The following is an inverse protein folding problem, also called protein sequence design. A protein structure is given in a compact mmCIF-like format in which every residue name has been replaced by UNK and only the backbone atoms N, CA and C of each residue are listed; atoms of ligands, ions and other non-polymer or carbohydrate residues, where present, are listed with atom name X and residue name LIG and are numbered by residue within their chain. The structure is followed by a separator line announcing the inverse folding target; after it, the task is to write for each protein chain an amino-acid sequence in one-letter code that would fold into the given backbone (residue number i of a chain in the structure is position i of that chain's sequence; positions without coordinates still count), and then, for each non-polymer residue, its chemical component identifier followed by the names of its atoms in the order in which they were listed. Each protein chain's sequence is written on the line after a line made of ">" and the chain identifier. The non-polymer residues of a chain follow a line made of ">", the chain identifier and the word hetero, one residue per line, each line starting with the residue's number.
data_IF_336480159706
#
_entry.id   IF_336480159706
#
_cell.length_a   1.000
_cell.length_b   1.000
_cell.length_c   1.000
_cell.angle_alpha   90.00
_cell.angle_beta   90.00
_cell.angle_gamma   90.00
#
_symmetry.space_group_name_H-M   'P 1'
#
loop_
_entity.id
_entity.type
_entity.pdbx_description
1 polymer ?
#
# COMPACT_ATOMS: atom_id res chain seq x y z
N UNK A 1 -11.34 19.16 5.66
CA UNK A 1 -10.49 17.76 6.35
C UNK A 1 -9.47 17.00 5.95
N UNK A 2 -8.19 17.18 5.70
CA UNK A 2 -6.90 16.89 5.43
C UNK A 2 -7.00 15.64 5.48
N UNK A 3 -7.08 13.99 4.75
CA UNK A 3 -6.82 12.93 4.45
C UNK A 3 -5.40 12.65 4.43
N UNK A 4 -4.58 12.27 5.12
CA UNK A 4 -3.02 11.44 5.14
C UNK A 4 -3.06 10.04 4.97
N UNK A 5 -2.59 9.47 3.44
CA UNK A 5 -2.43 8.22 3.46
C UNK A 5 -1.31 7.59 3.46
N UNK A 6 -0.85 6.66 3.97
CA UNK A 6 0.38 5.69 3.85
C UNK A 6 -0.06 4.08 3.39
N UNK A 7 0.81 3.72 2.58
CA UNK A 7 0.48 2.64 1.27
C UNK A 7 1.92 2.18 0.91
N UNK A 8 1.67 0.81 0.80
CA UNK A 8 2.79 0.13 -0.57
C UNK A 8 2.73 0.05 -1.70
N UNK A 9 3.68 -0.12 -2.55
CA UNK A 9 3.67 0.37 -3.99
C UNK A 9 3.54 -1.09 -5.24
N UNK A 10 3.33 -2.06 -4.56
CA UNK A 10 2.59 -3.36 -4.84
C UNK A 10 1.07 -2.85 -5.80
N UNK A 11 1.05 -3.94 -6.70
CA UNK A 11 0.01 -3.46 -7.54
C UNK A 11 -1.41 -3.37 -6.72
N UNK A 12 -1.71 -3.52 -5.20
CA UNK A 12 -2.72 -2.89 -4.92
C UNK A 12 -2.27 -1.62 -4.00
N UNK A 13 -1.77 -1.40 -3.70
CA UNK A 13 -0.68 0.03 -3.26
C UNK A 13 -0.84 1.16 -4.28
N UNK A 14 -0.50 1.16 -5.42
CA UNK A 14 -0.88 1.71 -6.61
C UNK A 14 -2.22 1.98 -7.27
N UNK A 15 -3.20 1.20 -7.24
CA UNK A 15 -4.84 1.74 -7.06
C UNK A 15 -4.95 2.68 -6.00
N UNK A 16 -4.76 2.05 -4.72
CA UNK A 16 -4.54 2.18 -3.30
C UNK A 16 -4.09 3.96 -3.53
N UNK A 17 -3.29 4.30 -3.90
CA UNK A 17 -2.06 5.55 -4.22
C UNK A 17 -3.48 6.48 -4.61
N UNK A 18 -3.16 5.98 -6.22
CA UNK A 18 -4.18 7.26 -7.14
C UNK A 18 -5.86 7.38 -6.95
N UNK A 19 -6.52 6.07 -5.86
CA UNK A 19 -7.63 6.07 -5.32
C UNK A 19 -8.15 7.37 -4.55
N UNK A 20 -6.94 7.05 -3.24
CA UNK A 20 -6.55 8.43 -2.70
C UNK A 20 -6.60 9.40 -3.08
N UNK A 21 -5.58 10.11 -3.79
CA UNK A 21 -5.50 11.52 -4.17
C UNK A 21 -7.13 11.67 -5.47
N UNK A 22 -8.01 11.01 -6.00
CA UNK A 22 -9.12 10.69 -6.38
C UNK A 22 -9.98 10.80 -5.81
N UNK A 23 -10.08 10.51 -4.39
CA UNK A 23 -10.62 10.92 -3.30
C UNK A 23 -10.50 11.88 -2.75
N UNK A 24 -9.22 12.95 -2.94
CA UNK A 24 -9.13 14.09 -2.26
C UNK A 24 -7.98 13.81 -1.40
N UNK A 25 -7.44 12.59 -0.66
CA UNK A 25 -6.58 12.88 -0.29
C UNK A 25 -5.66 14.12 -0.33
N UNK A 26 -5.17 15.24 0.68
CA UNK A 26 -4.10 15.98 0.40
C UNK A 26 -2.51 15.46 0.43
N UNK A 27 -2.19 14.78 0.91
CA UNK A 27 -1.19 13.77 1.10
C UNK A 27 -0.81 12.01 1.14
N UNK A 28 -0.28 11.92 0.15
CA UNK A 28 -0.08 10.11 0.11
C UNK A 28 1.68 10.06 0.22
N UNK A 29 1.82 9.07 1.45
CA UNK A 29 2.99 9.05 1.41
C UNK A 29 3.21 7.58 1.08
N UNK A 30 3.89 7.02 0.01
CA UNK A 30 3.91 5.51 0.27
C UNK A 30 5.68 4.75 0.81
N UNK A 31 5.44 3.60 0.75
CA UNK A 31 6.50 3.13 2.06
C UNK A 31 6.89 2.14 0.78
N UNK A 32 8.19 1.74 0.48
CA UNK A 32 8.32 0.04 -0.59
C UNK A 32 9.85 0.30 -0.57
N UNK A 33 10.31 -1.13 -0.14
CA UNK A 33 11.75 -1.31 -0.18
C UNK A 33 12.36 -1.01 -1.78
N UNK A 34 11.61 -1.24 -3.08
CA UNK A 34 12.04 -1.21 -4.54
C UNK A 34 11.82 0.16 -5.08
N UNK A 35 12.91 0.63 -5.51
CA UNK A 35 13.10 2.19 -5.56
C UNK A 35 12.03 2.15 -7.13
N UNK A 36 11.96 1.11 -8.06
CA UNK A 36 11.27 1.15 -9.36
C UNK A 36 9.90 1.39 -8.91
N UNK A 37 9.24 1.09 -7.95
CA UNK A 37 7.98 0.52 -7.34
C UNK A 37 7.84 2.14 -6.56
N UNK A 38 8.26 2.67 -5.69
CA UNK A 38 8.66 3.90 -5.65
C UNK A 38 8.47 5.02 -6.22
N UNK A 39 9.14 4.84 -7.99
CA UNK A 39 8.89 6.04 -8.92
C UNK A 39 7.63 5.72 -9.25
N UNK A 40 7.40 4.34 -9.52
CA UNK A 40 5.93 4.37 -10.08
C UNK A 40 4.72 4.49 -9.37
N UNK A 41 4.65 4.72 -8.28
CA UNK A 41 3.97 5.62 -7.13
C UNK A 41 3.61 6.82 -7.34
N UNK A 42 5.10 7.36 -7.55
CA UNK A 42 4.95 8.87 -7.60
C UNK A 42 4.20 9.14 -9.03
N UNK A 43 4.11 8.88 -10.16
CA UNK A 43 3.51 8.41 -11.25
C UNK A 43 1.60 8.25 -11.23
N UNK A 44 1.58 7.63 -10.17
CA UNK A 44 0.37 7.51 -9.38
C UNK A 44 -0.04 8.43 -9.00
N UNK A 45 0.06 9.16 -8.18
CA UNK A 45 0.18 10.46 -7.44
C UNK A 45 0.37 10.20 -6.09
N UNK A 46 1.64 9.41 -5.68
CA UNK A 46 2.21 9.65 -4.30
C UNK A 46 3.03 11.53 -4.27
N UNK A 47 2.99 11.73 -3.12
CA UNK A 47 3.63 13.10 -2.95
C UNK A 47 4.88 12.65 -1.94
N UNK A 48 5.19 11.66 -1.59
CA UNK A 48 6.10 11.54 -1.00
C UNK A 48 5.86 9.56 -1.10
N UNK A 49 8.07 9.48 -1.28
CA UNK A 49 8.30 8.26 -1.51
C UNK A 49 9.42 8.09 -0.25
N UNK A 50 9.13 6.66 0.45
CA UNK A 50 10.35 6.44 1.35
C UNK A 50 10.56 4.71 1.52
N UNK A 51 12.07 4.81 0.73
CA UNK A 51 12.87 3.62 0.85
C UNK A 51 13.13 3.27 2.10
N UNK A 52 11.95 2.10 2.32
CA UNK A 52 12.67 1.25 3.72
C UNK A 52 13.96 0.43 4.02
N UNK A 53 14.28 0.43 3.05
CA UNK A 53 15.88 0.13 3.34
C UNK A 53 16.89 1.09 4.43
N UNK A 54 16.47 2.87 3.38
CA UNK A 54 17.15 3.67 4.36
C UNK A 54 16.94 4.11 5.11
N UNK A 55 15.67 3.71 5.79
CA UNK A 55 15.01 3.42 7.49
C UNK A 55 14.82 2.20 7.91
N UNK A 56 16.07 1.49 8.39
CA UNK A 56 15.68 0.07 8.49
C UNK A 56 14.96 -0.18 10.05
N UNK A 57 15.41 0.64 10.47
CA UNK A 57 14.62 0.67 12.09
C UNK A 57 12.90 1.32 11.84
N UNK A 58 11.70 0.22 12.39
CA UNK A 58 10.92 0.78 12.82
C UNK A 58 10.30 1.88 12.91
N UNK A 59 10.86 2.53 14.19
CA UNK A 59 10.79 3.96 14.83
C UNK A 59 11.61 5.00 14.10
N UNK A 60 12.62 4.74 13.09
CA UNK A 60 12.70 5.50 12.13
C UNK A 60 11.86 6.32 10.78
N UNK A 61 11.32 5.18 10.62
CA UNK A 61 10.35 4.74 9.66
C UNK A 61 9.14 6.01 9.93
N UNK A 62 8.95 5.12 11.24
CA UNK A 62 7.64 6.11 12.32
C UNK A 62 7.69 7.84 12.20
N UNK A 63 9.28 7.91 12.72
CA UNK A 63 9.33 9.13 12.32
C UNK A 63 9.54 10.26 11.10
N UNK A 64 9.83 9.03 10.26
CA UNK A 64 10.32 10.37 8.98
C UNK A 64 8.67 10.31 8.70
N UNK A 65 7.24 9.93 8.78
CA UNK A 65 6.39 9.53 8.86
C UNK A 65 5.58 11.27 9.71
N UNK A 66 5.77 11.48 10.57
CA UNK A 66 5.73 12.37 11.33
C UNK A 66 6.46 13.79 11.01
N UNK A 67 7.57 13.37 10.51
CA UNK A 67 8.46 14.41 10.36
C UNK A 67 7.40 15.44 8.61
N UNK A 68 7.38 14.13 7.73
CA UNK A 68 6.53 14.80 6.72
C UNK A 68 5.06 15.19 6.84
N UNK A 69 4.30 14.78 8.12
CA UNK A 69 3.02 15.09 8.66
C UNK A 69 3.32 16.47 9.85
N UNK A 70 4.54 16.92 9.59
CA UNK A 70 4.51 18.02 10.80
C UNK A 70 3.95 17.54 12.37
N UNK A 71 4.51 16.48 12.64
CA UNK A 71 4.38 15.91 14.26
C UNK A 71 3.27 15.23 14.60
N UNK A 72 1.67 15.42 13.67
CA UNK A 72 0.58 14.72 13.48
C UNK A 72 0.71 13.17 13.74
N UNK A 73 1.35 12.67 12.00
CA UNK A 73 1.16 11.05 11.81
C UNK A 73 -0.15 11.10 10.92
N UNK A 74 0.46 9.92 9.89
CA UNK A 74 -1.17 9.86 9.14
C UNK A 74 -2.69 9.58 9.61
N UNK A 75 -3.60 10.50 8.89
CA UNK A 75 -5.06 10.28 9.64
C UNK A 75 -5.52 8.78 8.68
N UNK A 76 -4.96 7.79 7.79
CA UNK A 76 -5.32 6.77 7.96
C UNK A 76 -3.54 5.68 7.07
N UNK A 77 -3.59 4.63 7.66
CA UNK A 77 -2.39 4.09 7.39
C UNK A 77 -3.15 2.68 6.50
N UNK A 78 -2.77 2.07 5.59
CA UNK A 78 -3.04 0.62 4.94
C UNK A 78 -1.98 -0.38 4.85
N UNK A 79 -2.02 -1.39 5.17
CA UNK A 79 -1.14 -2.62 5.35
C UNK A 79 -1.79 -3.08 4.20
N UNK A 80 -0.84 -3.23 3.02
CA UNK A 80 -0.71 -3.99 1.84
C UNK A 80 0.19 -5.29 1.20
N UNK A 81 0.87 -5.37 2.17
CA UNK A 81 2.48 -6.11 2.20
C UNK A 81 1.78 -7.51 2.60
N UNK A 82 0.94 -7.63 3.73
CA UNK A 82 0.75 -9.06 4.49
C UNK A 82 1.76 -9.57 5.46
N UNK A 83 2.32 -8.46 6.21
CA UNK A 83 3.23 -8.97 7.00
C UNK A 83 2.69 -8.31 8.72
N UNK A 84 2.41 -9.51 9.57
CA UNK A 84 1.98 -9.35 10.95
C UNK A 84 2.50 -8.13 11.91
N UNK A 85 3.59 -8.20 11.65
CA UNK A 85 4.84 -7.21 12.57
C UNK A 85 4.28 -5.62 12.13
N UNK A 86 3.97 -5.68 10.40
CA UNK A 86 3.74 -4.02 10.48
C UNK A 86 2.63 -3.18 11.28
N UNK A 87 1.29 -4.03 11.98
CA UNK A 87 0.16 -3.33 12.27
C UNK A 87 0.46 -2.87 13.85
N UNK A 88 1.62 -3.40 14.23
CA UNK A 88 2.01 -2.60 15.67
C UNK A 88 3.19 -1.32 15.32
N UNK A 89 3.81 -1.30 14.47
CA UNK A 89 4.57 0.02 13.32
C UNK A 89 2.91 1.09 12.86
N UNK A 90 2.29 0.13 12.29
CA UNK A 90 1.30 1.49 11.74
C UNK A 90 0.38 1.83 12.34
N UNK A 91 0.42 1.26 13.39
CA UNK A 91 -0.73 1.91 14.90
C UNK A 91 0.19 3.28 15.68
N UNK A 92 1.85 2.95 15.19
CA UNK A 92 2.63 4.36 15.88
C UNK A 92 2.63 5.23 14.63
N UNK A 93 2.52 5.06 13.61
CA UNK A 93 2.11 5.99 12.49
C UNK A 93 1.04 6.65 11.68
N UNK A 94 -0.03 6.37 12.94
CA UNK A 94 -1.01 7.07 13.16
C UNK A 94 -1.20 8.44 13.78
N UNK A 95 -1.88 9.33 13.43
CA UNK A 95 -2.33 10.48 14.00
C UNK A 95 -3.38 10.23 15.02
N UNK A 96 -3.48 11.02 15.81
CA UNK A 96 -4.88 10.95 17.00
C UNK A 96 -6.27 10.58 16.44
N UNK A 97 -6.83 9.55 16.45
CA UNK A 97 -8.60 9.39 15.79
C UNK A 97 -8.04 8.79 14.24
N UNK A 98 -6.89 8.67 14.21
CA UNK A 98 -6.13 7.66 12.88
C UNK A 98 -6.93 6.35 12.91
N UNK A 99 -6.90 5.87 11.57
CA UNK A 99 -7.05 4.27 11.35
C UNK A 99 -5.94 4.28 10.34
N UNK A 100 -6.22 2.72 11.23
CA UNK A 100 -5.12 1.28 10.62
C UNK A 100 -6.05 0.28 9.65
N UNK A 101 -5.63 0.58 8.42
CA UNK A 101 -6.76 -0.76 7.73
C UNK A 101 -6.03 -1.80 7.45
N UNK A 102 -6.43 -3.03 7.71
CA UNK A 102 -5.47 -4.04 7.26
C UNK A 102 -5.75 -4.89 6.28
N UNK A 103 -5.17 -5.12 4.97
CA UNK A 103 -5.72 -5.71 3.79
C UNK A 103 -4.89 -6.86 3.27
N UNK A 104 -3.28 -6.63 3.60
CA UNK A 104 -2.43 -7.39 3.01
C UNK A 104 -2.01 -8.97 3.29
N UNK A 105 -2.10 -8.85 5.23
CA UNK A 105 -2.07 -10.14 6.02
C UNK A 105 -3.44 -11.24 5.67
N UNK A 106 -3.53 -11.93 5.14
CA UNK A 106 -4.35 -13.03 4.79
C UNK A 106 -4.05 -14.19 5.49
N UNK A 107 -2.61 -14.39 6.01
CA UNK A 107 -2.14 -15.57 6.27
C UNK A 107 -2.73 -16.13 8.00
N UNK A 108 -3.32 -17.04 8.18
CA UNK A 108 -3.94 -17.27 9.80
C UNK A 108 -2.65 -17.87 10.54
N UNK A 109 -3.21 -17.49 12.03
CA UNK A 109 -2.00 -17.99 12.93
C UNK A 109 -1.16 -17.26 13.45
N UNK A 110 -0.97 -15.82 12.62
CA UNK A 110 0.27 -14.55 13.08
C UNK A 110 -0.27 -14.46 14.01
N UNK A 111 1.00 -13.82 14.87
CA UNK A 111 -0.02 -13.35 16.18
C UNK A 111 1.28 -11.90 16.66
N UNK A 112 0.99 -10.61 16.72
CA UNK A 112 1.38 -9.40 16.97
C UNK A 112 1.29 -8.74 18.44
N UNK A 113 2.13 -8.51 19.45
CA UNK A 113 1.52 -8.07 20.39
C UNK A 113 1.96 -6.29 20.24
N UNK A 114 0.81 -5.96 20.36
CA UNK A 114 0.28 -4.21 20.62
C UNK A 114 -0.48 -3.74 21.76
N UNK A 115 0.48 -2.74 21.95
CA UNK A 115 0.15 -1.76 23.38
C UNK A 115 -0.89 -1.25 23.23
N UNK A 116 -1.85 -1.77 24.50
CA UNK A 116 -3.27 -0.94 24.21
C UNK A 116 -3.62 0.38 24.63
N UNK A 117 -2.53 0.81 25.56
CA UNK A 117 -2.60 2.69 25.55
C UNK A 117 -2.39 3.39 24.17
N UNK A 118 -1.93 2.41 22.99
CA UNK A 118 -1.77 3.22 21.69
C UNK A 118 -2.94 3.98 20.98
N UNK A 119 -4.14 2.94 21.78
CA UNK A 119 -5.27 3.11 20.71
C UNK A 119 -6.12 3.94 21.24
N UNK A 120 -5.83 4.47 22.90
CA UNK A 120 -6.58 5.46 23.69
C UNK A 120 -7.13 6.76 23.06
N UNK A 121 -6.14 7.65 21.57
CA UNK A 121 -6.04 8.44 21.39
C UNK A 121 -7.14 8.21 20.16
N UNK A 122 -8.07 7.65 20.22
CA UNK A 122 -8.98 7.33 19.25
C UNK A 122 -8.58 6.84 17.97
N UNK A 123 -7.58 5.98 17.79
CA UNK A 123 -7.23 5.36 17.04
C UNK A 123 -8.05 3.74 17.02
N UNK A 124 -8.66 2.98 15.39
CA UNK A 124 -9.39 2.38 14.89
C UNK A 124 -8.21 1.46 13.86
N UNK A 125 -8.43 0.00 14.17
CA UNK A 125 -7.91 -1.20 13.04
C UNK A 125 -9.39 -1.00 12.52
N UNK A 126 -9.08 -1.52 11.28
CA UNK A 126 -10.28 -2.39 10.60
C UNK A 126 -9.77 -3.40 9.60
N UNK A 127 -10.46 -4.40 9.26
CA UNK A 127 -9.69 -5.25 8.60
C UNK A 127 -10.76 -4.91 7.20
N UNK A 128 -10.15 -5.44 5.88
CA UNK A 128 -11.08 -5.43 5.01
C UNK A 128 -10.62 -6.77 4.24
N UNK A 129 -11.16 -7.44 4.01
CA UNK A 129 -10.93 -8.67 2.90
C UNK A 129 -12.12 -9.14 1.66
N UNK A 130 -11.48 -9.19 0.56
CA UNK A 130 -12.42 -8.97 -0.68
C UNK A 130 -13.34 -7.81 -0.89
N UNK A 131 -14.40 -7.64 -1.80
CA UNK A 131 -14.60 -6.46 -2.26
C UNK A 131 -16.36 -6.80 -2.32
N UNK A 132 -17.20 -6.20 -2.47
CA UNK A 132 -18.67 -6.34 -2.14
C UNK A 132 -18.76 -6.10 -4.31
N UNK A 133 -19.12 -7.21 -5.19
CA UNK A 133 -19.92 -7.26 -6.32
C UNK A 133 -20.47 -5.52 -6.78
N UNK A 134 -21.06 -5.55 -6.26
CA UNK A 134 -21.56 -3.58 -6.14
C UNK A 134 -20.42 -2.57 -6.20
N UNK A 135 -19.42 -2.79 -5.72
CA UNK A 135 -18.23 -1.81 -6.34
C UNK A 135 -17.88 -1.85 -7.93
N UNK A 136 -18.16 -2.94 -8.63
CA UNK A 136 -17.73 -3.57 -9.90
C UNK A 136 -17.54 -2.32 -11.08
N UNK A 137 -19.17 -1.62 -11.02
CA UNK A 137 -19.57 -0.84 -11.82
C UNK A 137 -18.35 0.48 -11.50
N UNK A 138 -18.67 1.15 -9.66
CA UNK A 138 -17.62 2.37 -9.89
C UNK A 138 -16.41 2.27 -10.23
N UNK A 139 -15.93 0.97 -10.13
CA UNK A 139 -14.50 0.60 -10.05
C UNK A 139 -14.15 0.83 -11.63
N UNK A 140 -14.83 0.46 -12.74
CA UNK A 140 -15.11 0.48 -14.32
C UNK A 140 -15.41 2.10 -14.53
N UNK A 141 -16.19 2.90 -14.03
CA UNK A 141 -16.55 4.17 -14.09
C UNK A 141 -14.90 5.11 -13.75
N UNK A 142 -14.31 4.68 -12.64
CA UNK A 142 -13.02 5.34 -12.00
C UNK A 142 -11.91 4.80 -13.07
N UNK A 143 -11.87 4.11 -13.61
CA UNK A 143 -10.73 3.53 -15.04
C UNK A 143 -10.82 4.13 -16.01
N UNK A 144 -12.20 4.29 -15.99
CA UNK A 144 -12.47 5.05 -17.71
C UNK A 144 -12.39 6.38 -17.54
N UNK A 145 -12.53 7.29 -16.39
CA UNK A 145 -12.71 8.87 -16.29
C UNK A 145 -11.16 9.16 -15.97
N UNK A 146 -9.87 8.05 -15.38
CA UNK A 146 -8.47 8.67 -14.85
C UNK A 146 -7.50 7.38 -15.93
N UNK A 147 -8.30 6.86 -17.35
CA UNK A 147 -7.57 6.12 -18.08
C UNK A 147 -6.73 6.74 -19.40
N UNK A 148 -6.86 8.26 -18.95
CA UNK A 148 -4.87 9.28 -19.60
C UNK A 148 -4.95 9.63 -18.80
N UNK A 149 -5.05 9.84 -17.49
CA UNK A 149 -4.27 10.44 -16.67
C UNK A 149 -3.33 9.72 -15.58
N UNK A 150 -3.68 8.54 -16.00
CA UNK A 150 -3.03 7.39 -14.86
C UNK A 150 -2.48 6.44 -15.98
N UNK A 151 -1.37 5.82 -15.51
CA UNK A 151 -0.18 5.28 -16.03
C UNK A 151 -0.94 3.42 -15.82
N UNK A 152 -2.37 3.15 -15.96
CA UNK A 152 -2.50 2.06 -15.73
C UNK A 152 -1.98 0.93 -16.18
N UNK A 153 -1.31 1.07 -17.31
CA UNK A 153 -0.62 -0.03 -18.50
C UNK A 153 0.65 -0.76 -17.66
N UNK A 154 1.21 0.23 -16.91
CA UNK A 154 2.76 0.35 -16.31
C UNK A 154 2.88 -0.77 -15.00
N UNK A 155 1.29 -0.93 -15.06
CA UNK A 155 0.99 -1.92 -13.45
C UNK A 155 1.26 -3.35 -14.33
N UNK A 156 1.28 -3.61 -14.96
CA UNK A 156 1.96 -4.98 -16.05
C UNK A 156 3.36 -4.96 -16.23
N UNK A 157 4.00 -5.00 -15.23
CA UNK A 157 5.51 -5.06 -15.17
C UNK A 157 6.01 -6.38 -16.58
N UNK A 158 5.42 -7.42 -16.12
CA UNK A 158 6.17 -8.58 -16.80
C UNK A 158 4.68 -9.53 -17.30
N UNK A 159 5.11 -9.92 -18.94
CA UNK A 159 4.22 -10.76 -19.90
C UNK A 159 4.39 -12.27 -19.83
N UNK A 160 4.04 -13.10 -19.79
CA UNK A 160 4.64 -14.69 -20.28
C UNK A 160 3.55 -15.37 -20.79
N UNK A 161 4.28 -16.08 -21.78
CA UNK A 161 3.25 -17.00 -22.38
C UNK A 161 2.44 -18.49 -21.44
N UNK A 162 1.42 -18.83 -21.57
CA UNK A 162 0.57 -19.95 -20.96
C UNK A 162 1.34 -20.69 -20.72
N UNK A 163 1.76 -21.15 -21.76
CA UNK A 163 3.11 -22.56 -21.63
C UNK A 163 4.30 -22.10 -20.67
N UNK A 164 4.18 -20.57 -20.39
CA UNK A 164 5.68 -20.58 -19.00
C UNK A 164 4.94 -20.42 -17.83
N UNK A 165 3.93 -21.01 -17.73
CA UNK A 165 3.33 -20.28 -16.14
C UNK A 165 4.61 -20.43 -15.17
N UNK A 166 5.45 -21.65 -14.90
CA UNK A 166 6.17 -21.74 -13.81
C UNK A 166 7.14 -21.33 -13.78
N UNK A 167 7.37 -20.80 -14.65
CA UNK A 167 8.48 -19.84 -14.82
C UNK A 167 7.91 -18.22 -14.64
N UNK A 168 7.05 -18.27 -15.08
CA UNK A 168 6.18 -16.71 -14.46
C UNK A 168 6.10 -16.91 -12.73
N UNK A 169 5.67 -18.07 -12.35
CA UNK A 169 5.68 -18.52 -10.48
C UNK A 169 6.71 -17.84 -9.99
N UNK A 170 8.06 -18.58 -10.84
CA UNK A 170 9.23 -18.76 -10.13
C UNK A 170 9.49 -17.19 -10.18
N UNK A 171 9.61 -16.35 -11.07
CA UNK A 171 10.07 -14.93 -11.46
C UNK A 171 9.30 -14.30 -10.52
N UNK A 172 7.74 -14.02 -10.23
CA UNK A 172 6.85 -13.91 -9.49
C UNK A 172 7.41 -13.57 -8.29
N UNK A 173 6.98 -12.69 -7.40
CA UNK A 173 7.14 -12.37 -6.08
C UNK A 173 6.50 -13.22 -5.10
N UNK A 174 6.39 -14.25 -5.24
CA UNK A 174 5.90 -15.08 -4.57
C UNK A 174 6.82 -16.06 -3.34
N UNK A 175 6.77 -15.96 -2.69
CA UNK A 175 7.17 -16.39 -1.21
C UNK A 175 8.50 -15.38 -0.71
N UNK A 176 7.81 -14.00 -0.72
CA UNK A 176 8.36 -12.91 -0.18
C UNK A 176 10.32 -12.75 -0.80
N UNK A 177 10.30 -13.47 -2.27
CA UNK A 177 11.60 -12.59 -2.96
C UNK A 177 11.31 -11.82 -3.80
N UNK A 178 12.39 -10.86 -3.59
CA UNK A 178 12.48 -9.33 -4.19
C UNK A 178 12.49 -9.47 -5.89
N UNK A 179 11.37 -9.21 -6.12
CA UNK A 179 11.62 -9.13 -7.99
C UNK A 179 11.24 -8.22 -8.21
N UNK A 180 11.42 -7.45 -9.37
CA UNK A 180 11.33 -6.02 -9.42
C UNK A 180 9.53 -6.06 -10.66
N UNK A 181 9.21 -7.88 -10.03
CA UNK A 181 7.66 -7.74 -11.10
C UNK A 181 6.81 -7.10 -9.89
N UNK A 182 6.07 -5.74 -10.69
CA UNK A 182 5.12 -5.20 -10.27
C UNK A 182 3.75 -5.96 -10.01
N UNK A 183 3.26 -6.42 -11.36
CA UNK A 183 2.81 -7.19 -11.65
C UNK A 183 3.06 -8.01 -12.81
N UNK A 184 2.88 -9.73 -12.98
CA UNK A 184 3.28 -10.54 -14.13
C UNK A 184 1.33 -10.84 -14.63
N UNK A 185 1.36 -10.84 -15.56
CA UNK A 185 0.34 -11.52 -16.56
C UNK A 185 0.54 -12.46 -17.42
N UNK A 186 -0.33 -13.80 -18.10
CA UNK A 186 0.57 -14.97 -18.68
C UNK A 186 -0.62 -14.67 -19.97
N UNK A 187 -0.21 -14.60 -20.93
CA UNK A 187 -0.62 -14.08 -22.21
C UNK A 187 -0.90 -15.76 -23.34
N UNK A 188 -2.26 -15.81 -24.02
CA UNK A 188 -2.10 -17.03 -24.81
C UNK A 188 -0.71 -17.31 -25.52
#
# INVERSE_FOLDING_TARGET
>A
MCKRWDTLAGGLGLHATAMAKDMGAHQVIVLDRLDNRLRLAEEFGADHTINVEEYAAPAARVQRIRELTHGRGADIVMELVGRAELLAEGIDMLSNGGTFVEIGDIVRGREVSIDPSKLLAGKSILGSLMYRPALLPKLLDYLVRNRYKLPFHTIISHKFPLAEVNAAFEKAEWHQRQTNITRAVLVP
#
